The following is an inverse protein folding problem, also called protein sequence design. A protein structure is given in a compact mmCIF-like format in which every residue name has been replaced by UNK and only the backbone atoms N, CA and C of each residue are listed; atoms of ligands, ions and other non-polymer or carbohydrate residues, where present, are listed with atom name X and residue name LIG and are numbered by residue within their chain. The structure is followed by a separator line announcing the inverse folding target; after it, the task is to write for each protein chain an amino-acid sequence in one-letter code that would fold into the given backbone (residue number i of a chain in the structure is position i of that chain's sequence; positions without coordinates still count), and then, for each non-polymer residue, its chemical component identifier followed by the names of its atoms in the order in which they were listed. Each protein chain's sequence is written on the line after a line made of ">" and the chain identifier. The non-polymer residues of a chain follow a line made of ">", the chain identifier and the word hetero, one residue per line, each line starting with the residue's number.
data_IF_521872467676
#
_entry.id   IF_521872467676
#
_cell.length_a   1.000
_cell.length_b   1.000
_cell.length_c   1.000
_cell.angle_alpha   90.00
_cell.angle_beta   90.00
_cell.angle_gamma   90.00
#
_symmetry.space_group_name_H-M   'P 1'
#
loop_
_entity.id
_entity.type
_entity.pdbx_description
1 polymer ?
#
# COMPACT_ATOMS: atom_id res chain seq x y z
N UNK A 1 2.49 38.06 -15.37
CA UNK A 1 1.14 38.53 -14.79
C UNK A 1 0.78 36.95 -15.52
N UNK A 2 1.03 35.69 -13.94
CA UNK A 2 0.78 34.37 -14.22
C UNK A 2 -0.41 33.89 -14.99
N UNK A 3 -0.19 33.30 -15.94
CA UNK A 3 -1.56 32.61 -16.12
C UNK A 3 -1.77 31.51 -14.77
N UNK A 4 -2.88 31.85 -14.45
CA UNK A 4 -3.53 30.86 -13.41
C UNK A 4 -3.50 29.16 -13.81
N UNK A 5 -2.44 28.52 -13.06
CA UNK A 5 -1.94 27.34 -13.68
C UNK A 5 -3.14 26.76 -12.74
N UNK A 6 -3.96 25.54 -13.13
CA UNK A 6 -4.90 24.19 -13.00
C UNK A 6 -4.15 23.55 -12.03
N UNK A 7 -4.27 23.63 -10.89
CA UNK A 7 -3.90 22.72 -9.89
C UNK A 7 -4.67 21.05 -10.44
N UNK A 8 -3.62 20.38 -10.64
CA UNK A 8 -3.82 18.90 -10.61
C UNK A 8 -4.59 18.38 -9.42
N UNK A 9 -5.62 17.60 -9.67
CA UNK A 9 -6.36 16.96 -8.55
C UNK A 9 -6.28 15.55 -8.68
N UNK A 10 -6.12 15.04 -8.15
CA UNK A 10 -6.17 13.47 -7.96
C UNK A 10 -6.76 13.08 -7.05
N UNK A 11 -7.59 11.70 -7.20
CA UNK A 11 -8.33 10.92 -5.77
C UNK A 11 -7.81 9.79 -5.91
N UNK A 12 -7.50 9.25 -4.46
CA UNK A 12 -6.73 7.93 -4.62
C UNK A 12 -8.44 6.78 -4.06
N UNK A 13 -8.38 6.07 -4.13
CA UNK A 13 -9.50 4.80 -3.75
C UNK A 13 -9.38 4.05 -3.06
N UNK A 14 -8.39 3.51 -2.04
CA UNK A 14 -7.69 2.27 -1.61
C UNK A 14 -8.50 1.19 -0.94
N UNK A 15 -9.00 0.02 -1.18
CA UNK A 15 -9.20 -1.38 -0.74
C UNK A 15 -9.80 -1.42 0.98
N UNK A 16 -10.95 -1.06 1.50
CA UNK A 16 -10.72 -0.87 3.12
C UNK A 16 -10.04 -2.22 3.76
N UNK A 17 -8.93 -2.23 3.63
CA UNK A 17 -8.19 -2.99 4.68
C UNK A 17 -7.26 -2.13 4.98
N UNK A 18 -6.17 -2.43 6.40
CA UNK A 18 -5.38 -1.29 6.82
C UNK A 18 -3.95 -1.28 6.11
N UNK A 19 -3.38 -2.67 5.59
CA UNK A 19 -2.42 -2.56 4.45
C UNK A 19 -2.33 -2.16 3.32
N UNK A 20 -4.11 -1.92 2.40
CA UNK A 20 -4.21 -0.82 1.85
C UNK A 20 -4.06 1.08 2.13
N UNK A 21 -5.03 1.11 3.02
CA UNK A 21 -5.17 2.37 3.53
C UNK A 21 -4.01 2.85 3.94
N UNK A 22 -3.41 2.84 4.78
CA UNK A 22 -2.00 3.39 5.15
C UNK A 22 -1.45 3.81 3.85
N UNK A 23 -0.31 2.52 3.19
CA UNK A 23 0.08 3.35 1.95
C UNK A 23 -0.09 4.32 1.24
N UNK A 24 -1.68 4.11 1.06
CA UNK A 24 -2.57 4.79 0.28
C UNK A 24 -2.48 6.55 0.58
N UNK A 25 -2.58 6.39 2.10
CA UNK A 25 -2.62 8.03 2.86
C UNK A 25 -1.23 8.57 2.67
N UNK A 26 0.01 7.43 2.41
CA UNK A 26 1.40 8.02 2.18
C UNK A 26 1.71 8.52 0.77
N UNK A 27 0.90 7.57 -0.42
CA UNK A 27 0.59 8.47 -1.20
C UNK A 27 0.05 9.31 -1.34
N UNK A 28 -1.33 9.83 -0.93
CA UNK A 28 -1.82 10.93 -1.22
C UNK A 28 -1.15 12.25 -0.68
N UNK A 29 0.08 11.64 0.48
CA UNK A 29 0.57 12.76 1.16
C UNK A 29 2.18 13.32 0.10
N UNK A 30 2.54 12.17 -0.52
CA UNK A 30 3.47 12.60 -1.61
C UNK A 30 3.20 13.26 -2.78
N UNK A 31 1.86 13.45 -3.09
CA UNK A 31 1.31 13.72 -4.39
C UNK A 31 0.84 14.91 -3.67
N UNK A 32 0.47 15.11 -2.62
CA UNK A 32 0.27 16.85 -1.70
C UNK A 32 1.69 17.79 -1.53
N UNK A 33 2.61 16.94 -1.62
CA UNK A 33 4.08 17.62 -1.06
C UNK A 33 4.67 18.20 -2.78
N UNK A 34 3.81 18.19 -3.56
CA UNK A 34 4.33 18.06 -5.39
C UNK A 34 3.36 19.11 -5.17
N UNK A 35 2.56 19.69 -4.49
CA UNK A 35 1.36 20.79 -5.16
C UNK A 35 0.34 20.36 -5.54
N UNK A 36 -0.16 18.88 -5.76
CA UNK A 36 -1.38 18.92 -6.63
C UNK A 36 -2.39 18.80 -5.02
N UNK A 37 -3.45 18.78 -5.70
CA UNK A 37 -4.74 18.20 -4.75
C UNK A 37 -5.01 17.12 -4.63
N UNK A 38 -5.00 16.61 -3.37
CA UNK A 38 -5.13 15.51 -3.15
C UNK A 38 -6.70 14.71 -2.45
N UNK A 39 -7.37 13.72 -2.46
CA UNK A 39 -8.91 13.30 -1.95
C UNK A 39 -8.76 12.03 -2.00
N UNK A 40 -8.57 11.46 -0.73
CA UNK A 40 -8.82 10.19 0.07
C UNK A 40 -10.82 9.87 -0.72
N UNK A 41 -10.83 8.67 -1.28
CA UNK A 41 -12.19 8.37 -1.52
C UNK A 41 -12.14 7.07 -0.33
N UNK A 42 -13.13 6.87 0.57
CA UNK A 42 -13.38 5.79 1.55
C UNK A 42 -14.63 5.63 2.13
N UNK A 43 -15.20 4.89 3.09
CA UNK A 43 -16.32 4.86 3.48
C UNK A 43 -16.18 5.27 4.87
N UNK A 44 -17.53 5.95 5.66
CA UNK A 44 -17.85 6.46 6.93
C UNK A 44 -16.78 6.16 7.90
N UNK A 45 -17.19 4.90 8.00
CA UNK A 45 -16.17 4.65 9.35
C UNK A 45 -15.12 3.74 9.32
N UNK A 46 -14.27 3.78 7.98
CA UNK A 46 -12.88 4.21 7.44
C UNK A 46 -12.34 5.63 7.74
N UNK A 47 -12.99 6.63 7.57
CA UNK A 47 -12.73 7.87 7.49
C UNK A 47 -12.21 8.55 9.00
N UNK A 48 -12.48 8.08 10.17
CA UNK A 48 -11.96 8.35 11.23
C UNK A 48 -10.43 8.11 11.13
N UNK A 49 -9.98 6.64 11.01
CA UNK A 49 -8.50 6.08 10.50
C UNK A 49 -7.35 6.77 10.03
N UNK A 50 -8.04 7.38 8.97
CA UNK A 50 -7.62 8.35 7.90
C UNK A 50 -7.42 9.76 8.05
N UNK A 51 -8.75 10.06 8.57
CA UNK A 51 -8.23 11.63 9.41
C UNK A 51 -7.52 11.40 10.50
N UNK A 52 -7.32 10.76 11.18
CA UNK A 52 -6.22 10.86 12.34
C UNK A 52 -4.94 10.72 11.76
N UNK A 53 -4.69 9.89 10.72
CA UNK A 53 -3.73 9.84 9.77
C UNK A 53 -2.90 11.06 9.14
N UNK A 54 -4.43 12.07 8.45
CA UNK A 54 -4.11 13.21 7.66
C UNK A 54 -3.86 14.20 8.41
N UNK A 55 -4.55 14.75 9.89
CA UNK A 55 -4.36 15.54 10.91
C UNK A 55 -3.26 15.82 11.18
N UNK A 56 -2.35 14.63 11.29
CA UNK A 56 -1.06 14.77 12.02
C UNK A 56 0.22 15.92 11.13
N UNK A 57 -0.62 15.38 9.38
CA UNK A 57 0.09 15.82 8.57
C UNK A 57 0.27 17.49 8.44
N UNK A 58 -0.92 17.98 8.83
CA UNK A 58 -1.12 19.00 8.88
C UNK A 58 -0.37 20.04 9.19
N UNK A 59 0.60 19.72 10.41
CA UNK A 59 2.39 20.37 10.55
C UNK A 59 3.26 20.55 9.37
N UNK A 60 2.90 19.67 7.81
CA UNK A 60 3.79 19.69 6.74
C UNK A 60 2.87 20.93 6.14
N UNK A 61 2.03 21.91 5.90
CA UNK A 61 1.60 22.23 5.55
C UNK A 61 0.75 21.74 4.50
N UNK A 62 0.51 20.55 4.38
CA UNK A 62 -0.51 20.21 3.09
C UNK A 62 -1.62 20.18 3.68
N UNK A 63 -2.23 19.79 2.82
CA UNK A 63 -4.25 19.28 3.19
C UNK A 63 -4.61 18.15 2.33
N UNK A 64 -5.12 17.68 2.83
CA UNK A 64 -5.72 15.92 2.25
C UNK A 64 -7.06 15.58 2.14
N UNK A 65 -7.73 15.98 1.33
CA UNK A 65 -9.37 15.73 1.48
C UNK A 65 -9.65 14.41 1.66
N UNK A 66 -10.78 14.27 2.38
CA UNK A 66 -11.72 12.99 2.60
C UNK A 66 -12.72 12.97 1.98
N UNK A 67 -13.56 12.17 0.75
CA UNK A 67 -14.67 11.81 0.20
C UNK A 67 -15.28 10.37 1.15
N UNK A 68 -16.24 10.43 1.38
CA UNK A 68 -16.96 9.36 1.96
C UNK A 68 -18.00 8.83 1.00
N UNK A 69 -18.02 7.47 0.47
CA UNK A 69 -19.35 6.57 -0.25
C UNK A 69 -19.81 5.60 1.33
N UNK A 70 -21.04 5.83 1.07
CA UNK A 70 -22.08 4.97 1.89
C UNK A 70 -21.56 2.96 1.45
N UNK A 71 -20.96 2.34 2.30
CA UNK A 71 -20.85 1.03 2.46
C UNK A 71 -21.54 0.07 2.21
N UNK A 72 -22.75 0.10 0.91
CA UNK A 72 -23.65 -1.48 0.97
C UNK A 72 -23.35 -2.67 1.63
N UNK A 73 -23.13 -2.47 2.87
CA UNK A 73 -22.57 -3.59 4.39
C UNK A 73 -24.31 -4.93 4.56
N UNK A 74 -25.03 -3.97 4.45
CA UNK A 74 -26.65 -4.79 4.86
C UNK A 74 -26.88 -5.58 3.16
N UNK A 75 -27.03 -4.41 2.40
CA UNK A 75 -27.44 -5.43 1.34
C UNK A 75 -26.52 -6.34 0.26
N UNK A 76 -25.52 -5.73 0.71
CA UNK A 76 -24.30 -7.18 0.52
C UNK A 76 -24.69 -8.61 1.03
N UNK A 77 -25.11 -8.20 2.35
CA UNK A 77 -25.59 -9.46 3.73
C UNK A 77 -24.22 -9.32 4.53
N UNK A 78 -24.19 -8.78 4.76
CA UNK A 78 -22.65 -8.10 6.15
C UNK A 78 -23.81 -7.84 7.25
N UNK A 79 -22.75 -7.59 7.92
CA UNK A 79 -23.18 -7.57 9.58
C UNK A 79 -23.23 -5.60 9.09
N UNK A 80 -24.26 -5.25 9.79
CA UNK A 80 -24.33 -3.54 9.95
C UNK A 80 -22.62 -2.98 10.30
N UNK A 81 -21.81 -2.22 10.02
CA UNK A 81 -21.20 -1.43 10.42
C UNK A 81 -19.94 -1.94 9.72
N UNK A 82 -19.83 -3.46 9.28
CA UNK A 82 -18.59 -4.26 8.02
C UNK A 82 -18.47 -3.52 6.91
N UNK A 83 -17.56 -2.17 7.30
CA UNK A 83 -17.32 -1.56 5.95
C UNK A 83 -15.62 -1.72 6.22
N UNK A 84 -14.64 -2.58 7.08
CA UNK A 84 -13.22 -3.10 6.77
C UNK A 84 -12.96 -4.54 7.04
N UNK A 85 -12.38 -4.86 5.72
CA UNK A 85 -12.24 -6.12 5.69
C UNK A 85 -11.60 -7.13 7.21
N UNK A 86 -10.81 -5.96 8.11
CA UNK A 86 -9.81 -6.24 9.07
C UNK A 86 -10.50 -6.44 10.44
N UNK A 87 -11.84 -6.03 10.02
CA UNK A 87 -13.30 -6.23 11.26
C UNK A 87 -13.83 -7.72 10.72
N UNK A 88 -13.52 -8.72 10.10
CA UNK A 88 -13.66 -9.98 9.62
C UNK A 88 -13.22 -10.69 10.61
N UNK A 89 -13.13 -11.49 11.61
CA UNK A 89 -12.53 -12.06 12.63
C UNK A 89 -12.80 -13.58 12.15
N UNK A 90 -11.42 -14.73 11.78
CA UNK A 90 -11.23 -15.32 11.04
C UNK A 90 -11.64 -16.72 12.06
N UNK A 91 -12.66 -16.23 12.80
CA UNK A 91 -12.84 -17.88 13.93
C UNK A 91 -13.69 -18.45 13.49
N UNK A 92 -14.59 -18.72 12.43
CA UNK A 92 -15.21 -19.26 12.29
C UNK A 92 -14.97 -19.88 10.51
N UNK A 93 -15.54 -21.20 9.94
CA UNK A 93 -16.35 -21.37 8.11
C UNK A 93 -16.51 -20.22 7.58
N UNK A 94 -17.44 -19.61 8.63
CA UNK A 94 -17.79 -17.93 7.67
C UNK A 94 -17.43 -16.83 7.26
N UNK A 95 -15.56 -16.67 7.69
CA UNK A 95 -15.15 -15.86 7.33
C UNK A 95 -14.69 -16.01 5.67
N UNK A 96 -14.69 -16.51 5.69
CA UNK A 96 -14.27 -16.65 3.47
C UNK A 96 -16.16 -16.13 2.56
N UNK A 97 -16.68 -16.99 3.55
CA UNK A 97 -18.10 -16.11 2.66
C UNK A 97 -18.59 -14.50 3.39
N UNK A 98 -17.71 -14.45 4.46
CA UNK A 98 -18.20 -12.83 4.88
C UNK A 98 -17.06 -11.67 3.92
N UNK A 99 -15.90 -12.60 3.36
CA UNK A 99 -14.61 -11.68 2.74
C UNK A 99 -15.73 -11.89 1.31
N UNK A 100 -16.24 -12.82 0.18
CA UNK A 100 -17.06 -12.84 -0.72
C UNK A 100 -17.83 -11.97 -0.55
N UNK A 101 -18.74 -11.42 0.69
CA UNK A 101 -19.65 -10.60 0.77
C UNK A 101 -19.16 -9.13 0.16
N UNK A 102 -17.71 -9.20 1.17
CA UNK A 102 -17.31 -8.17 1.36
C UNK A 102 -16.69 -7.37 -0.12
N UNK A 103 -16.28 -8.27 -0.44
CA UNK A 103 -15.91 -7.99 -2.17
C UNK A 103 -17.52 -8.15 -3.25
N UNK A 104 -18.65 -8.65 -2.86
CA UNK A 104 -19.66 -8.06 -3.32
C UNK A 104 -20.06 -7.06 -2.95
N UNK A 105 -19.87 -6.48 -2.17
CA UNK A 105 -20.32 -4.36 -1.38
C UNK A 105 -19.34 -3.69 -2.32
N UNK A 106 -18.02 -4.35 -2.57
CA UNK A 106 -17.21 -3.29 -3.29
C UNK A 106 -17.70 -2.84 -4.57
N UNK A 107 -18.13 -3.94 -5.63
CA UNK A 107 -18.44 -3.84 -6.76
C UNK A 107 -19.65 -2.79 -6.48
N UNK A 108 -20.91 -2.71 -5.69
CA UNK A 108 -21.81 -1.84 -5.40
C UNK A 108 -21.23 -0.41 -5.25
N UNK A 109 -20.21 -0.55 -4.97
CA UNK A 109 -19.72 1.28 -5.02
C UNK A 109 -19.57 1.79 -6.42
N UNK A 110 -19.43 1.05 -7.33
CA UNK A 110 -18.92 1.43 -8.32
C UNK A 110 -19.78 2.88 -9.16
N UNK A 111 -21.60 2.61 -8.85
CA UNK A 111 -22.37 4.00 -8.96
C UNK A 111 -21.39 4.97 -8.37
N UNK A 112 -21.68 4.96 -6.82
CA UNK A 112 -21.58 6.01 -5.83
C UNK A 112 -20.09 6.82 -6.39
N UNK A 113 -19.26 5.93 -6.80
CA UNK A 113 -18.11 6.15 -7.58
C UNK A 113 -17.65 7.07 -8.80
N UNK A 114 -18.80 6.90 -9.88
CA UNK A 114 -18.66 6.86 -11.00
C UNK A 114 -19.57 8.82 -10.99
N UNK A 115 -20.65 8.99 -9.56
CA UNK A 115 -21.49 10.03 -9.77
C UNK A 115 -20.49 11.05 -9.14
N UNK A 116 -19.58 10.62 -8.03
CA UNK A 116 -18.11 11.28 -7.44
C UNK A 116 -17.41 11.89 -8.03
N UNK A 117 -17.26 11.09 -9.48
CA UNK A 117 -16.18 11.52 -10.46
C UNK A 117 -16.75 11.90 -11.20
N UNK A 118 -18.22 12.17 -11.99
CA UNK A 118 -18.64 13.41 -12.68
C UNK A 118 -18.90 14.72 -11.90
N UNK A 119 -19.45 14.58 -10.75
CA UNK A 119 -18.93 15.49 -9.75
C UNK A 119 -18.07 16.88 -9.70
N UNK A 120 -16.69 15.70 -9.19
CA UNK A 120 -15.35 16.49 -8.84
C UNK A 120 -14.57 16.70 -10.50
N UNK A 121 -15.12 16.02 -11.52
CA UNK A 121 -13.92 15.93 -12.29
C UNK A 121 -12.47 16.16 -12.32
N UNK A 122 -11.60 15.17 -11.32
CA UNK A 122 -10.51 14.73 -11.10
C UNK A 122 -9.64 14.55 -12.31
N UNK A 123 -8.01 14.98 -12.41
CA UNK A 123 -7.61 14.59 -13.25
C UNK A 123 -6.69 13.50 -13.68
N UNK A 124 -7.00 12.53 -11.93
CA UNK A 124 -6.63 11.05 -12.49
C UNK A 124 -7.20 10.40 -11.61
N UNK A 125 -7.46 9.35 -11.62
CA UNK A 125 -7.74 8.52 -10.44
C UNK A 125 -7.04 7.46 -9.93
N UNK A 126 -6.28 7.35 -9.02
CA UNK A 126 -5.57 5.79 -8.31
C UNK A 126 -6.34 4.81 -7.80
N UNK A 127 -6.88 3.91 -8.28
CA UNK A 127 -7.57 3.32 -7.48
C UNK A 127 -7.14 1.71 -7.32
N UNK A 128 -7.27 0.73 -5.91
CA UNK A 128 -6.89 -0.61 -5.58
C UNK A 128 -6.82 -1.65 -6.73
N UNK A 129 -5.75 -2.46 -6.84
CA UNK A 129 -6.02 -3.43 -7.91
C UNK A 129 -7.64 -4.02 -7.54
N UNK A 130 -7.38 -4.16 -6.59
CA UNK A 130 -9.16 -5.32 -6.00
C UNK A 130 -10.40 -4.15 -6.61
N UNK A 131 -9.87 -3.34 -7.02
CA UNK A 131 -11.18 -2.53 -7.56
C UNK A 131 -11.01 -2.79 -9.25
N UNK A 132 -11.11 -4.07 -10.22
CA UNK A 132 -11.20 -4.02 -11.42
C UNK A 132 -11.89 -3.50 -12.52
N UNK A 133 -13.00 -2.78 -11.89
CA UNK A 133 -14.29 -2.42 -12.38
C UNK A 133 -14.23 -0.24 -12.13
N UNK A 134 -12.74 -0.72 -11.81
CA UNK A 134 -12.68 1.67 -11.42
C UNK A 134 -12.27 1.83 -12.63
N UNK A 135 -10.97 1.16 -13.52
CA UNK A 135 -10.55 1.81 -14.80
C UNK A 135 -12.11 1.61 -15.50
N UNK A 136 -13.36 1.18 -15.80
CA UNK A 136 -13.91 1.42 -16.43
C UNK A 136 -14.99 2.36 -15.85
N UNK A 137 -15.21 2.63 -14.81
CA UNK A 137 -16.12 3.71 -14.64
C UNK A 137 -15.09 4.97 -14.39
N UNK A 138 -13.78 5.60 -14.39
CA UNK A 138 -13.01 6.36 -14.59
C UNK A 138 -13.12 6.75 -16.71
N UNK A 139 -12.78 5.41 -17.35
CA UNK A 139 -13.39 5.98 -18.83
C UNK A 139 -14.48 6.72 -18.88
N UNK A 140 -15.80 6.22 -18.15
CA UNK A 140 -16.69 6.70 -18.78
C UNK A 140 -16.53 8.88 -18.59
N UNK A 141 -15.50 9.05 -17.96
CA UNK A 141 -15.25 10.50 -18.05
C UNK A 141 -14.21 10.66 -18.47
N UNK A 142 -13.18 10.29 -18.94
CA UNK A 142 -12.01 10.23 -19.64
C UNK A 142 -11.06 10.74 -18.82
N UNK A 143 -11.26 9.96 -17.87
CA UNK A 143 -9.86 10.14 -16.47
C UNK A 143 -9.13 8.89 -16.61
N UNK A 144 -7.79 9.26 -16.74
CA UNK A 144 -6.75 8.26 -16.45
C UNK A 144 -6.76 7.78 -15.21
N UNK A 145 -6.89 6.12 -15.26
CA UNK A 145 -6.37 5.24 -14.14
C UNK A 145 -5.72 4.49 -13.56
N UNK A 146 -4.79 4.63 -12.79
CA UNK A 146 -4.06 3.82 -12.42
C UNK A 146 -3.74 2.95 -11.16
N UNK A 147 -3.35 1.45 -11.87
CA UNK A 147 -3.44 0.38 -10.26
C UNK A 147 -2.19 0.17 -9.65
N UNK A 148 -2.37 0.09 -8.34
CA UNK A 148 -1.16 -0.25 -7.48
C UNK A 148 -0.65 -1.30 -8.15
N UNK A 149 1.13 -1.38 -8.25
CA UNK A 149 1.59 -3.05 -8.35
C UNK A 149 2.62 -3.09 -7.35
N UNK A 150 3.37 -4.85 -7.49
CA UNK A 150 4.42 -5.06 -6.41
C UNK A 150 6.04 -4.64 -7.71
N UNK A 151 6.89 -3.44 -6.92
CA UNK A 151 7.88 -3.29 -7.68
C UNK A 151 8.58 -4.35 -8.45
N UNK A 152 8.70 -5.71 -8.25
CA UNK A 152 9.27 -7.10 -8.57
C UNK A 152 8.68 -7.49 -10.30
N UNK A 153 7.02 -6.24 -10.27
CA UNK A 153 6.47 -6.93 -11.70
C UNK A 153 6.84 -5.81 -12.38
N UNK A 154 7.49 -4.48 -11.95
CA UNK A 154 7.46 -3.11 -12.93
C UNK A 154 8.52 -3.25 -14.35
N UNK A 155 9.32 -4.01 -14.29
CA UNK A 155 10.01 -4.73 -15.36
C UNK A 155 9.49 -5.82 -16.19
N UNK A 156 8.69 -6.57 -15.53
CA UNK A 156 7.54 -7.15 -16.54
C UNK A 156 6.62 -6.65 -17.14
N UNK A 157 6.07 -5.78 -16.36
CA UNK A 157 4.59 -4.87 -16.74
C UNK A 157 5.25 -4.09 -18.12
N UNK A 158 6.68 -3.20 -17.65
CA UNK A 158 7.03 -2.12 -18.80
C UNK A 158 7.70 -2.96 -20.19
N UNK A 159 8.80 -4.22 -19.36
CA UNK A 159 9.22 -5.06 -21.27
C UNK A 159 8.48 -6.05 -21.72
N UNK A 160 7.68 -6.56 -20.86
CA UNK A 160 7.11 -7.84 -21.36
C UNK A 160 5.76 -7.57 -21.66
N UNK A 161 5.01 -6.76 -21.14
CA UNK A 161 3.80 -6.92 -21.31
C UNK A 161 3.16 -5.53 -22.19
N UNK A 162 4.75 -4.38 -22.31
CA UNK A 162 4.27 -3.39 -23.11
C UNK A 162 3.31 -2.15 -22.25
N UNK A 163 3.37 -2.67 -20.90
CA UNK A 163 2.31 -1.46 -20.10
C UNK A 163 3.21 -0.76 -19.41
N UNK A 164 2.78 0.88 -19.01
CA UNK A 164 3.22 1.46 -18.27
C UNK A 164 2.99 1.69 -17.02
N UNK A 165 4.40 1.71 -16.30
CA UNK A 165 4.28 1.76 -14.90
C UNK A 165 5.59 2.57 -14.38
N UNK A 166 5.22 3.44 -13.41
CA UNK A 166 6.17 4.32 -12.69
C UNK A 166 6.27 3.67 -10.80
N UNK A 167 7.82 3.10 -10.97
CA UNK A 167 8.21 2.89 -9.69
C UNK A 167 8.05 4.19 -8.76
N UNK A 168 7.12 4.48 -7.73
CA UNK A 168 7.09 5.86 -7.18
C UNK A 168 7.23 5.21 -5.08
N UNK A 169 7.94 3.73 -5.20
CA UNK A 169 7.69 3.20 -3.78
C UNK A 169 9.37 3.52 -3.07
N UNK A 170 9.73 3.62 -2.07
CA UNK A 170 8.80 3.16 -1.12
C UNK A 170 8.02 3.90 -0.63
N UNK A 171 6.77 4.97 -0.38
CA UNK A 171 5.99 5.45 -0.21
C UNK A 171 5.97 5.98 1.31
N UNK A 172 6.28 4.70 2.08
CA UNK A 172 6.18 5.04 3.66
C UNK A 172 7.37 5.80 4.32
N UNK A 173 8.36 5.87 3.24
CA UNK A 173 9.59 6.64 3.25
C UNK A 173 9.26 8.64 3.51
N UNK A 174 7.95 8.95 2.72
CA UNK A 174 7.59 10.49 2.80
C UNK A 174 7.56 10.97 3.75
N UNK A 175 7.43 9.87 5.34
CA UNK A 175 7.46 9.95 6.41
C UNK A 175 8.70 10.15 7.46
N UNK A 176 8.98 11.12 7.14
CA UNK A 176 10.63 11.57 7.83
C UNK A 176 10.81 11.41 9.34
N UNK A 177 9.67 12.22 9.94
CA UNK A 177 9.47 11.95 11.53
C UNK A 177 9.56 11.17 12.29
N UNK A 178 9.94 10.49 13.36
CA UNK A 178 9.86 9.88 14.60
C UNK A 178 8.46 9.67 14.99
N UNK A 179 8.30 11.04 14.98
CA UNK A 179 6.58 10.43 15.37
C UNK A 179 5.76 10.40 14.14
N UNK A 180 5.89 10.67 12.86
CA UNK A 180 5.03 10.61 12.15
C UNK A 180 5.09 8.65 11.25
N UNK A 181 6.35 8.18 11.83
CA UNK A 181 6.69 6.49 11.86
C UNK A 181 6.11 5.77 12.94
N UNK A 182 6.36 6.41 13.93
CA UNK A 182 5.71 5.40 15.42
C UNK A 182 4.33 5.83 15.43
N UNK A 183 3.51 6.83 14.58
CA UNK A 183 2.08 6.96 14.75
C UNK A 183 1.43 6.12 13.79
N UNK A 184 2.06 5.28 12.74
CA UNK A 184 1.30 4.73 11.72
C UNK A 184 0.64 3.86 11.34
N UNK A 185 -1.01 3.70 11.93
CA UNK A 185 -1.57 2.84 12.40
C UNK A 185 -2.25 3.40 13.35
N UNK A 186 -2.37 1.97 14.16
CA UNK A 186 -3.31 1.54 15.76
C UNK A 186 -1.89 2.15 16.93
N UNK A 187 -2.27 2.60 17.61
CA UNK A 187 -1.97 2.84 18.77
C UNK A 187 -0.76 1.91 19.36
N UNK A 188 0.13 2.04 19.45
CA UNK A 188 1.44 1.28 20.15
C UNK A 188 0.86 0.28 22.15
N UNK A 189 0.71 -0.50 22.37
CA UNK A 189 0.13 -0.75 23.39
C UNK A 189 1.40 -0.46 24.60
N UNK A 190 2.72 -0.01 24.48
CA UNK A 190 4.01 0.50 24.90
C UNK A 190 4.25 1.65 24.70
N UNK A 191 4.51 2.79 25.42
CA UNK A 191 5.23 3.93 25.18
C UNK A 191 6.23 3.57 24.58
N UNK A 192 6.88 4.84 23.80
CA UNK A 192 7.75 4.76 22.91
C UNK A 192 9.14 4.81 23.45
N UNK A 193 8.63 5.87 24.15
CA UNK A 193 10.09 6.31 25.07
C UNK A 193 10.75 5.12 26.21
N UNK A 194 9.25 4.28 26.41
CA UNK A 194 9.81 2.78 27.23
C UNK A 194 10.64 1.99 26.66
N UNK A 195 9.77 1.54 25.49
CA UNK A 195 10.88 0.67 24.47
C UNK A 195 11.96 0.93 24.13
N UNK A 196 12.00 2.61 23.41
CA UNK A 196 13.79 2.96 23.59
C UNK A 196 14.58 2.94 24.41
N UNK A 197 14.20 3.51 25.71
CA UNK A 197 15.59 2.86 26.86
C UNK A 197 15.40 1.17 27.54
N UNK A 198 14.62 0.53 27.06
CA UNK A 198 15.02 -0.64 27.31
C UNK A 198 15.63 -1.78 25.96
N UNK A 199 15.80 -0.36 24.96
CA UNK A 199 16.73 -1.10 23.47
C UNK A 199 17.90 -0.45 23.65
N UNK A 200 18.30 0.59 24.06
CA UNK A 200 19.49 1.39 24.66
C UNK A 200 20.34 0.58 25.49
N UNK A 201 19.56 -0.21 26.41
CA UNK A 201 20.34 -1.27 27.32
C UNK A 201 21.16 -2.37 26.77
N UNK A 202 20.94 -2.31 25.91
CA UNK A 202 21.01 -4.15 24.81
C UNK A 202 22.22 -3.78 23.88
N UNK A 203 22.68 -4.97 23.63
CA UNK A 203 23.91 -4.50 22.94
C UNK A 203 23.91 -4.52 21.53
N UNK A 204 24.64 -3.95 20.73
CA UNK A 204 24.44 -3.81 19.17
C UNK A 204 23.74 -5.18 18.74
N UNK A 205 22.59 -5.20 17.67
CA UNK A 205 22.29 -6.41 16.97
C UNK A 205 21.90 -7.70 17.85
N UNK A 206 22.35 -7.50 19.36
CA UNK A 206 20.93 -8.79 20.37
C UNK A 206 19.67 -8.56 20.62
N UNK A 207 18.67 -7.50 19.67
CA UNK A 207 17.39 -7.44 19.67
C UNK A 207 17.00 -7.92 18.53
N UNK A 208 15.66 -9.00 18.53
CA UNK A 208 15.28 -9.55 17.74
C UNK A 208 13.70 -8.44 17.65
N UNK A 209 13.46 -7.69 16.18
CA UNK A 209 12.23 -7.38 16.65
C UNK A 209 11.02 -8.13 15.69
N UNK A 210 10.02 -8.53 16.37
CA UNK A 210 9.15 -9.30 15.90
C UNK A 210 8.49 -8.12 15.46
N UNK A 211 7.76 -8.35 14.29
CA UNK A 211 6.72 -7.28 13.23
C UNK A 211 7.06 -7.52 11.78
N UNK A 212 5.79 -7.41 11.23
CA UNK A 212 5.41 -7.66 10.30
C UNK A 212 6.40 -6.35 9.41
N UNK A 213 7.62 -6.23 9.03
CA UNK A 213 8.16 -5.06 8.82
C UNK A 213 8.73 -4.90 7.33
N UNK A 214 9.49 -3.66 7.42
CA UNK A 214 9.54 -3.53 5.96
C UNK A 214 11.37 -3.78 5.01
N UNK A 215 11.90 -4.05 4.01
CA UNK A 215 13.16 -3.76 3.51
C UNK A 215 13.22 -2.87 4.02
N UNK A 216 12.96 -1.74 3.80
CA UNK A 216 13.48 -0.38 4.03
C UNK A 216 14.37 -0.15 5.29
N UNK A 217 14.09 -0.68 6.50
CA UNK A 217 14.74 -0.72 7.69
C UNK A 217 15.87 -1.10 7.67
N UNK A 218 16.62 -2.35 6.28
CA UNK A 218 17.76 -2.28 6.32
C UNK A 218 18.04 -3.25 7.49
N UNK A 219 17.48 -3.96 7.86
CA UNK A 219 17.40 -5.64 8.83
C UNK A 219 16.94 -6.84 8.01
N UNK A 220 17.94 -7.74 8.64
CA UNK A 220 17.28 -9.06 7.84
C UNK A 220 16.17 -9.22 8.75
N UNK A 221 15.74 -10.24 7.56
CA UNK A 221 14.15 -10.78 8.23
C UNK A 221 13.87 -12.09 8.37
N UNK A 222 12.75 -12.57 9.44
CA UNK A 222 12.64 -13.63 9.75
C UNK A 222 11.89 -14.23 8.87
N UNK A 223 10.74 -14.57 8.24
CA UNK A 223 9.56 -14.38 7.11
C UNK A 223 8.62 -15.58 7.87
N UNK A 224 7.76 -15.10 7.98
CA UNK A 224 6.31 -15.55 8.43
C UNK A 224 5.39 -16.20 7.45
N UNK A 225 5.50 -16.61 6.38
CA UNK A 225 3.97 -16.11 5.40
C UNK A 225 2.86 -17.01 5.48
N UNK A 226 1.84 -16.38 5.27
CA UNK A 226 0.42 -16.83 5.80
C UNK A 226 -0.78 -17.16 4.87
N UNK A 227 -0.92 -15.97 4.20
CA UNK A 227 -1.60 -16.12 2.48
C UNK A 227 -1.46 -14.91 1.68
N UNK A 228 -2.26 -14.44 0.97
CA UNK A 228 -1.79 -13.27 -0.12
C UNK A 228 -0.43 -13.53 -0.94
N UNK A 229 0.62 -12.60 -1.38
CA UNK A 229 1.43 -12.68 -1.56
C UNK A 229 2.58 -12.89 -1.02
N UNK A 230 2.29 -13.37 0.34
CA UNK A 230 3.42 -13.03 1.27
C UNK A 230 4.47 -14.48 1.02
N UNK A 231 4.10 -15.61 0.39
CA UNK A 231 5.30 -16.38 -0.05
C UNK A 231 5.85 -16.13 -1.31
N UNK A 232 5.63 -15.26 -2.54
CA UNK A 232 6.15 -15.00 -2.92
C UNK A 232 7.32 -13.70 -2.43
N UNK A 233 6.79 -12.74 -1.75
CA UNK A 233 7.54 -12.17 -0.92
C UNK A 233 9.07 -12.30 0.28
N UNK A 234 8.14 -13.69 0.38
CA UNK A 234 8.93 -14.75 1.21
C UNK A 234 10.21 -15.54 0.36
N UNK A 235 10.29 -15.77 -1.12
CA UNK A 235 10.86 -15.84 -1.86
C UNK A 235 12.01 -14.93 -2.22
N UNK A 236 11.30 -13.77 -2.93
CA UNK A 236 12.02 -11.97 -3.15
C UNK A 236 12.87 -12.04 -1.76
N UNK A 237 12.56 -11.93 -0.62
CA UNK A 237 13.61 -11.64 0.13
C UNK A 237 14.63 -12.96 0.92
N UNK A 238 14.29 -13.90 0.69
CA UNK A 238 15.08 -15.36 1.48
C UNK A 238 16.15 -15.59 0.09
N UNK A 239 15.65 -15.82 -1.01
CA UNK A 239 16.62 -16.66 -2.42
C UNK A 239 17.00 -15.41 -3.55
N UNK A 240 16.47 -14.24 -3.48
CA UNK A 240 16.68 -13.37 -4.61
C UNK A 240 17.67 -12.49 -3.45
N UNK A 241 16.94 -11.66 -3.06
CA UNK A 241 17.45 -10.45 -2.26
C UNK A 241 18.91 -11.08 -1.22
N UNK A 242 18.31 -12.39 -0.51
CA UNK A 242 18.99 -13.36 0.59
C UNK A 242 19.53 -12.32 1.57
N UNK A 243 18.02 -11.26 2.11
CA UNK A 243 18.18 -10.64 2.95
C UNK A 243 17.38 -11.59 4.56
N UNK A 244 16.86 -12.28 4.04
CA UNK A 244 16.07 -13.34 5.36
C UNK A 244 16.26 -14.67 5.21
N UNK A 245 15.18 -15.52 6.25
CA UNK A 245 15.18 -17.11 6.93
C UNK A 245 13.61 -17.52 6.85
N UNK A 246 13.20 -18.03 5.89
CA UNK A 246 11.78 -18.65 6.17
C UNK A 246 11.96 -19.29 7.32
N UNK A 247 10.62 -19.20 8.31
CA UNK A 247 10.17 -20.26 9.13
C UNK A 247 10.21 -21.49 9.07
N UNK A 248 10.03 -21.87 7.85
CA UNK A 248 9.78 -22.70 6.56
C UNK A 248 8.05 -23.18 6.37
N UNK A 249 7.55 -22.38 6.81
CA UNK A 249 5.70 -22.53 6.36
C UNK A 249 5.62 -22.67 4.96
N UNK A 250 5.31 -23.76 4.41
CA UNK A 250 4.60 -24.05 3.06
C UNK A 250 3.67 -24.19 2.55
N UNK A 251 2.36 -23.91 3.14
CA UNK A 251 0.90 -23.78 3.23
C UNK A 251 0.04 -22.62 2.89
N UNK A 252 -0.69 -22.24 2.01
CA UNK A 252 -1.32 -21.30 2.02
C UNK A 252 -2.56 -21.62 2.68
N UNK A 253 -2.60 -21.30 4.09
CA UNK A 253 -3.77 -21.49 4.51
C UNK A 253 -4.28 -19.48 5.34
N UNK A 254 -5.55 -19.22 4.70
CA UNK A 254 -6.16 -18.18 5.12
C UNK A 254 -6.87 -18.13 5.67
N UNK A 255 -7.43 -19.19 7.16
CA UNK A 255 -7.88 -18.75 8.26
C UNK A 255 -6.94 -19.51 9.62
N UNK A 256 -6.46 -20.98 9.47
CA UNK A 256 -5.65 -21.44 10.47
C UNK A 256 -4.71 -21.86 9.75
N UNK A 257 -2.81 -22.01 9.91
CA UNK A 257 -1.92 -22.33 8.88
C UNK A 257 -1.57 -23.63 9.57
N UNK A 258 -0.65 -24.60 9.39
CA UNK A 258 0.21 -25.02 10.31
C UNK A 258 0.99 -24.58 11.68
N UNK A 259 0.71 -24.91 12.83
CA UNK A 259 1.86 -24.74 13.92
C UNK A 259 2.78 -24.50 13.33
N UNK A 260 3.68 -23.57 13.35
CA UNK A 260 5.34 -23.52 13.17
C UNK A 260 5.41 -24.14 14.71
N UNK A 261 6.29 -24.87 14.57
CA UNK A 261 6.60 -25.57 16.05
C UNK A 261 8.18 -24.59 16.41
N UNK A 262 8.06 -24.21 17.60
CA UNK A 262 8.56 -23.72 18.20
C UNK A 262 10.54 -23.49 17.60
N UNK A 263 10.97 -24.94 17.77
CA UNK A 263 12.47 -25.09 17.06
C UNK A 263 12.26 -25.11 15.88
N UNK A 264 11.18 -24.47 14.86
CA UNK A 264 11.42 -24.20 13.60
C UNK A 264 11.64 -22.07 13.57
N UNK A 265 11.16 -22.23 14.86
CA UNK A 265 11.52 -20.47 14.86
C UNK A 265 12.91 -20.23 15.45
N UNK A 266 13.38 -20.73 16.34
CA UNK A 266 14.13 -21.08 17.13
C UNK A 266 15.48 -21.31 16.34
N UNK A 267 15.73 -21.81 15.26
CA UNK A 267 16.35 -22.32 14.23
C UNK A 267 16.65 -20.90 13.21
N UNK A 268 15.35 -20.67 12.69
CA UNK A 268 15.38 -19.40 11.43
C UNK A 268 16.06 -17.87 12.66
N UNK A 269 16.08 -17.86 13.75
CA UNK A 269 16.35 -16.98 14.48
C UNK A 269 17.95 -16.91 14.66
N UNK A 270 18.12 -18.32 15.31
CA UNK A 270 19.35 -18.50 15.33
C UNK A 270 20.63 -18.20 13.92
N UNK A 271 19.41 -18.74 12.87
CA UNK A 271 20.45 -18.19 11.72
C UNK A 271 20.65 -16.93 11.43
N UNK A 272 19.43 -16.30 11.35
CA UNK A 272 19.49 -14.86 11.10
C UNK A 272 20.64 -14.20 12.28
N UNK A 273 20.82 -14.62 12.92
CA UNK A 273 21.37 -13.74 14.36
C UNK A 273 22.81 -14.24 14.53
N UNK A 274 23.38 -15.52 14.39
CA UNK A 274 24.37 -15.98 14.47
C UNK A 274 25.09 -16.90 13.44
N UNK A 275 24.79 -17.13 12.12
CA UNK A 275 24.86 -18.21 11.51
C UNK A 275 26.30 -17.56 10.54
N UNK A 276 26.95 -18.10 9.79
CA UNK A 276 28.31 -17.99 8.94
C UNK A 276 27.56 -17.02 8.22
N UNK A 277 26.05 -16.67 7.36
CA UNK A 277 26.15 -15.64 6.82
C UNK A 277 24.70 -14.67 7.42
N UNK A 278 24.84 -14.37 8.81
CA UNK A 278 24.09 -13.50 9.29
C UNK A 278 24.86 -12.12 9.15
N UNK A 279 26.46 -12.10 8.96
CA UNK A 279 26.98 -10.52 8.70
C UNK A 279 26.86 -10.13 7.15
N UNK A 280 26.87 -11.18 6.22
CA UNK A 280 26.23 -11.08 4.92
C UNK A 280 25.36 -10.23 5.08
N UNK A 281 23.88 -11.27 5.34
CA UNK A 281 22.39 -10.58 5.55
C UNK A 281 22.14 -9.40 5.67
N UNK A 282 23.75 -9.21 6.76
CA UNK A 282 23.19 -8.04 7.57
C UNK A 282 24.00 -6.72 6.40
N UNK A 283 24.61 -7.41 6.25
CA UNK A 283 25.47 -6.09 4.80
C UNK A 283 24.54 -5.98 3.65
N UNK A 284 24.00 -6.83 3.04
CA UNK A 284 23.14 -6.71 2.16
C UNK A 284 21.51 -5.93 2.50
N UNK A 285 20.70 -6.01 3.80
CA UNK A 285 20.15 -5.31 4.32
C UNK A 285 20.32 -3.80 4.74
N UNK A 286 21.30 -3.55 5.01
CA UNK A 286 21.89 -2.24 5.41
C UNK A 286 21.72 -1.03 3.85
N UNK A 287 22.31 -2.32 2.50
CA UNK A 287 22.65 -1.61 1.37
C UNK A 287 20.96 -1.40 0.75
N UNK A 288 20.44 -2.60 0.81
CA UNK A 288 18.71 -2.02 0.49
C UNK A 288 18.64 -1.03 1.13
N UNK A 289 17.89 -1.31 2.34
CA UNK A 289 17.79 0.19 3.30
C UNK A 289 18.53 1.34 2.90
N UNK A 290 19.69 1.81 2.76
CA UNK A 290 20.44 2.79 2.42
C UNK A 290 19.81 3.63 0.84
N UNK A 291 19.96 2.17 -0.32
CA UNK A 291 19.39 2.40 -1.60
C UNK A 291 18.04 3.17 -1.39
N UNK A 292 16.98 2.33 -1.10
CA UNK A 292 15.73 2.75 -0.76
C UNK A 292 15.19 4.38 -0.38
N UNK A 293 16.18 4.94 1.09
CA UNK A 293 16.20 6.65 1.29
C UNK A 293 16.81 6.91 0.33
N UNK A 294 17.91 6.77 -0.39
CA UNK A 294 18.36 7.58 -1.53
C UNK A 294 17.67 7.79 -3.08
N UNK A 295 16.30 6.89 -2.91
CA UNK A 295 15.58 6.60 -3.47
C UNK A 295 14.64 7.58 -3.89
N UNK A 296 13.96 7.68 -2.56
CA UNK A 296 13.24 8.90 -2.41
C UNK A 296 13.53 10.39 -1.96
N UNK A 297 14.94 10.75 -1.66
CA UNK A 297 15.74 11.58 -1.67
C UNK A 297 15.70 12.49 -3.53
N UNK A 298 15.62 14.18 -3.18
CA UNK A 298 15.33 14.88 -4.39
C UNK A 298 16.97 14.35 -5.30
N UNK A 299 16.30 14.17 -6.05
CA UNK A 299 17.40 13.27 -7.56
C UNK A 299 17.35 11.88 -7.30
N UNK A 300 16.83 11.52 -6.44
CA UNK A 300 16.62 9.70 -6.43
C UNK A 300 15.77 9.29 -7.58
N UNK A 301 15.63 7.82 -7.96
CA UNK A 301 14.84 7.26 -9.12
C UNK A 301 13.64 7.72 -8.78
N UNK A 302 13.14 7.24 -7.65
CA UNK A 302 11.82 7.32 -6.67
C UNK A 302 11.31 8.96 -7.09
N UNK A 303 11.51 9.60 -6.46
CA UNK A 303 11.53 11.29 -6.63
C UNK A 303 11.50 11.77 -7.99
N UNK A 304 12.26 11.01 -9.33
CA UNK A 304 12.55 11.77 -10.37
C UNK A 304 11.36 10.70 -11.49
N UNK A 305 10.71 9.83 -10.90
CA UNK A 305 9.90 8.75 -11.50
C UNK A 305 8.28 9.36 -10.91
N UNK A 306 7.91 10.24 -9.50
CA UNK A 306 6.59 10.63 -9.25
C UNK A 306 7.09 11.89 -10.16
N UNK A 307 7.87 13.22 -10.09
CA UNK A 307 7.85 14.52 -11.36
C UNK A 307 7.53 13.80 -12.40
N UNK A 308 8.25 12.79 -13.20
CA UNK A 308 7.47 12.49 -14.50
C UNK A 308 6.39 12.15 -14.45
N UNK A 309 6.07 11.26 -13.73
CA UNK A 309 4.20 11.25 -13.96
C UNK A 309 3.88 12.34 -13.58
N UNK A 310 3.88 13.11 -12.40
CA UNK A 310 2.91 14.69 -12.50
C UNK A 310 3.08 15.37 -13.67
N UNK A 311 3.90 15.31 -14.67
CA UNK A 311 4.39 16.24 -15.71
C UNK A 311 3.42 15.91 -16.75
N UNK A 312 3.84 14.01 -16.88
CA UNK A 312 2.54 13.90 -17.56
C UNK A 312 1.45 13.84 -17.48
N UNK A 313 1.05 14.01 -16.44
CA UNK A 313 -0.33 14.70 -15.98
C UNK A 313 -0.94 15.60 -15.92
N UNK A 314 0.15 16.39 -15.88
CA UNK A 314 -0.13 18.11 -16.74
C UNK A 314 -0.07 18.21 -18.12
N UNK A 315 0.76 17.13 -18.85
CA UNK A 315 0.60 17.48 -20.12
C UNK A 315 -1.00 17.17 -20.39
N UNK A 316 -1.74 17.70 -21.47
CA UNK A 316 -2.71 17.70 -22.09
C UNK A 316 -2.58 16.70 -23.49
N UNK A 317 -2.69 15.48 -22.59
CA UNK A 317 -2.98 14.00 -23.46
C UNK A 317 -4.29 14.00 -23.91
N UNK A 318 -5.10 14.38 -25.28
CA UNK A 318 -6.16 14.30 -26.12
C UNK A 318 -7.17 13.17 -24.84
N UNK A 319 -8.03 14.33 -24.19
CA UNK A 319 -8.91 14.16 -22.95
C UNK A 319 -10.20 13.96 -24.30
N UNK A 320 -10.74 12.10 -24.28
CA UNK A 320 -11.33 11.88 -25.78
C UNK A 320 -12.31 12.74 -25.93
N UNK A 321 -12.83 13.53 -26.89
CA UNK A 321 -13.89 13.93 -26.68
C UNK A 321 -15.39 13.27 -26.61
N UNK A 322 -15.94 13.46 -25.82
CA UNK A 322 -17.36 12.91 -25.40
C UNK A 322 -18.28 12.62 -26.38
N UNK A 323 -17.84 11.69 -27.61
CA UNK A 323 -18.48 11.22 -28.32
C UNK A 323 -18.68 9.55 -28.06
N UNK A 324 -19.98 9.34 -27.99
CA UNK A 324 -20.48 8.07 -27.71
C UNK A 324 -19.86 6.88 -27.85
N UNK A 325 -19.15 6.67 -26.84
CA UNK A 325 -18.27 5.19 -26.55
C UNK A 325 -19.63 4.08 -27.03
N UNK A 326 -20.11 3.96 -28.57
CA UNK A 326 -20.55 2.69 -29.11
C UNK A 326 -19.62 1.46 -28.29
N UNK A 327 -20.10 0.50 -28.03
CA UNK A 327 -19.81 -1.30 -27.75
C UNK A 327 -19.03 -1.45 -28.92
N UNK A 328 -17.58 -1.10 -28.96
CA UNK A 328 -16.62 -1.71 -29.36
C UNK A 328 -15.25 -0.86 -29.39
N UNK A 329 -14.46 -0.38 -28.68
CA UNK A 329 -12.87 -0.21 -28.12
C UNK A 329 -12.54 -0.69 -27.16
N UNK A 330 -11.78 -1.64 -27.55
CA UNK A 330 -10.81 -2.50 -26.04
C UNK A 330 -9.34 -2.00 -26.39
N UNK A 331 -8.93 -1.01 -27.05
CA UNK A 331 -7.39 -0.50 -26.83
C UNK A 331 -7.61 1.22 -26.45
N UNK A 332 -7.79 1.61 -25.95
CA UNK A 332 -7.84 3.05 -25.73
C UNK A 332 -8.01 3.70 -24.03
N UNK A 333 -7.72 2.91 -23.45
CA UNK A 333 -7.44 2.97 -22.16
C UNK A 333 -6.61 1.68 -21.77
N UNK A 334 -5.06 2.18 -22.20
CA UNK A 334 -3.50 0.98 -21.72
C UNK A 334 -3.65 1.25 -19.87
N UNK A 335 -3.82 0.13 -19.27
CA UNK A 335 -3.65 0.21 -17.97
C UNK A 335 -2.26 0.68 -17.49
N UNK A 336 -2.45 1.83 -17.17
CA UNK A 336 -1.23 2.89 -16.75
C UNK A 336 -0.80 2.17 -14.21
N UNK A 337 0.23 2.05 -14.43
CA UNK A 337 0.42 1.14 -12.80
C UNK A 337 1.84 2.16 -12.33
N UNK A 338 1.01 2.55 -10.77
CA UNK A 338 2.11 3.10 -9.99
C UNK A 338 2.17 2.00 -9.21
N UNK A 339 3.90 1.72 -8.74
CA UNK A 339 4.11 0.70 -7.67
C UNK A 339 4.81 1.61 -6.68
N UNK A 340 3.69 1.65 -5.81
CA UNK A 340 3.96 2.05 -4.36
C UNK A 340 5.05 1.44 -3.33
N UNK A 341 5.08 0.42 -3.44
CA UNK A 341 5.69 -1.23 -2.65
C UNK A 341 4.79 -1.40 -1.15
N UNK A 342 3.99 -2.20 -1.72
CA UNK A 342 3.43 -2.75 -0.59
C UNK A 342 4.42 -3.92 0.31
N UNK A 343 5.44 -3.69 0.95
CA UNK A 343 5.88 -4.51 1.82
C UNK A 343 5.24 -4.84 3.04
N UNK A 344 4.21 -4.39 3.36
CA UNK A 344 3.28 -4.54 5.17
C UNK A 344 3.23 -6.45 4.87
N UNK A 345 3.58 -6.97 5.42
CA UNK A 345 3.66 -7.95 5.68
C UNK A 345 2.35 -7.84 7.00
N UNK A 346 1.24 -8.25 6.92
CA UNK A 346 0.13 -8.39 8.05
C UNK A 346 -0.54 -9.71 8.47
N UNK A 347 -0.51 -10.18 9.21
CA UNK A 347 -1.34 -11.17 9.66
C UNK A 347 -1.65 -10.84 11.39
N UNK A 348 -3.03 -10.74 11.66
CA UNK A 348 -2.80 -10.40 12.87
C UNK A 348 -3.21 -11.59 13.52
N UNK A 349 -1.43 -12.15 14.55
CA UNK A 349 -1.76 -13.17 15.64
C UNK A 349 -2.25 -12.00 17.12
N UNK A 350 -3.45 -12.30 17.21
CA UNK A 350 -3.53 -12.89 18.91
C UNK A 350 -3.07 -13.57 19.31
N UNK A 351 -1.85 -13.61 19.90
CA UNK A 351 -1.47 -14.57 20.97
C UNK A 351 -2.21 -14.40 22.32
#
# INVERSE_FOLDING_TARGET
>A
MDSSGHQLHIFVFPYMAHGHMIPTVDLAKLFALRGLKATIITTPLNAPLISKTIRRTKGLGVDIDIRTLKFPSVEAGLPEGCENVDSITSHDNGSFELIFRFNKATTMLQEPLEMLLQECQPDCLVADLLFPWATDAAAKFGIPSFYEVEPAYVDYYRKVLGRRAWPIGPVSLCNRGIEDKAQRGNEASISENECLKWLDSKKPNSVIYICFGTITSGKPMVTWPVFADHFYNEKLVSEVLQIGIGVGVKEWVAVHGEHVKSEAIETAITEVMVSGQAEEMRRRARKLGEMARKAVEEGGSTYSNLNDLVEELRTPRHRPKIRAIKHNNQHLQRNCYISVSLFYFYCDLHL
#
